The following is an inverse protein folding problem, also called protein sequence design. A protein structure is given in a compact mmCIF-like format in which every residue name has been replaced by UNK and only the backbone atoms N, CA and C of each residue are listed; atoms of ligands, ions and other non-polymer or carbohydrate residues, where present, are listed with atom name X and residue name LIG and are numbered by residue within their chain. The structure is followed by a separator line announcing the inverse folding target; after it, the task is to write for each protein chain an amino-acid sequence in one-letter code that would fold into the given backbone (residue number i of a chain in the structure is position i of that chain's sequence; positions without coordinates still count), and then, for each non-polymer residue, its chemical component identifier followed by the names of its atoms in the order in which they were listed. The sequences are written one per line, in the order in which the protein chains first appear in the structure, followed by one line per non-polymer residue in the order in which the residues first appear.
data_IF_723152980549
#
_entry.id   IF_723152980549
#
_cell.length_a   1.000
_cell.length_b   1.000
_cell.length_c   1.000
_cell.angle_alpha   90.00
_cell.angle_beta   90.00
_cell.angle_gamma   90.00
#
_symmetry.space_group_name_H-M   'P 1'
#
loop_
_entity.id
_entity.type
_entity.pdbx_description
1 polymer ?
#
# COMPACT_ATOMS: atom_id res chain seq x y z
N UNK A 1 -24.52 -71.91 -7.92
CA UNK A 1 -23.88 -70.41 -8.45
C UNK A 1 -22.49 -70.78 -8.25
N UNK A 2 -21.57 -70.07 -9.51
CA UNK A 2 -20.14 -70.49 -8.61
C UNK A 2 -19.93 -68.97 -7.87
N UNK A 3 -19.50 -69.80 -7.15
CA UNK A 3 -18.68 -68.51 -5.53
C UNK A 3 -17.81 -67.33 -6.47
N UNK A 4 -16.76 -68.22 -7.25
CA UNK A 4 -15.69 -67.51 -7.78
C UNK A 4 -16.20 -66.52 -8.98
N UNK A 5 -17.88 -66.40 -9.20
CA UNK A 5 -18.11 -65.56 -10.18
C UNK A 5 -18.58 -64.24 -9.85
N UNK A 6 -18.90 -64.72 -8.30
CA UNK A 6 -19.68 -63.11 -7.75
C UNK A 6 -18.41 -62.96 -7.42
N UNK A 7 -17.39 -63.62 -6.68
CA UNK A 7 -16.35 -62.41 -5.98
C UNK A 7 -15.57 -61.51 -6.90
N UNK A 8 -15.55 -62.41 -8.55
CA UNK A 8 -15.12 -62.04 -10.02
C UNK A 8 -15.86 -60.07 -9.86
N UNK A 9 -17.01 -60.42 -10.15
CA UNK A 9 -17.63 -59.19 -10.31
C UNK A 9 -17.62 -58.36 -9.31
N UNK A 10 -17.83 -58.53 -8.15
CA UNK A 10 -17.97 -57.45 -6.79
C UNK A 10 -16.83 -57.46 -6.84
N UNK A 11 -15.01 -57.90 -7.12
CA UNK A 11 -14.04 -57.44 -6.88
C UNK A 11 -13.99 -55.94 -8.42
N UNK A 12 -14.45 -56.51 -9.28
CA UNK A 12 -14.52 -55.72 -10.76
C UNK A 12 -15.23 -54.32 -10.21
N UNK A 13 -16.35 -54.57 -9.54
CA UNK A 13 -17.19 -53.37 -9.68
C UNK A 13 -16.03 -52.48 -8.68
N UNK A 14 -15.91 -53.04 -7.81
CA UNK A 14 -15.40 -52.19 -6.14
C UNK A 14 -14.05 -51.49 -7.07
N UNK A 15 -13.61 -51.77 -8.34
CA UNK A 15 -12.06 -51.56 -9.14
C UNK A 15 -12.83 -50.04 -9.72
N UNK A 16 -14.02 -50.81 -10.40
CA UNK A 16 -14.67 -49.15 -11.33
C UNK A 16 -15.23 -48.03 -10.59
N UNK A 17 -15.96 -48.63 -9.21
CA UNK A 17 -15.88 -47.69 -8.54
C UNK A 17 -14.89 -46.37 -7.79
N UNK A 18 -13.97 -47.29 -7.75
CA UNK A 18 -12.62 -46.17 -6.89
C UNK A 18 -11.62 -46.28 -8.28
N UNK A 19 -12.03 -46.32 -9.52
CA UNK A 19 -11.25 -45.40 -10.62
C UNK A 19 -12.12 -44.27 -11.33
N UNK A 20 -13.58 -44.19 -10.83
CA UNK A 20 -14.61 -43.41 -11.42
C UNK A 20 -14.55 -42.28 -10.04
N UNK A 21 -14.62 -42.68 -8.94
CA UNK A 21 -14.25 -41.62 -7.70
C UNK A 21 -12.62 -41.09 -7.89
N UNK A 22 -11.56 -42.21 -8.34
CA UNK A 22 -10.37 -41.58 -8.62
C UNK A 22 -10.07 -39.87 -9.78
N UNK A 23 -10.57 -40.17 -10.74
CA UNK A 23 -11.42 -39.66 -11.97
C UNK A 23 -12.24 -38.60 -11.84
N UNK A 24 -13.10 -38.34 -10.51
CA UNK A 24 -13.84 -37.37 -10.49
C UNK A 24 -13.23 -36.52 -9.83
N UNK A 25 -12.20 -36.66 -8.65
CA UNK A 25 -11.32 -36.42 -7.69
C UNK A 25 -10.35 -35.40 -8.56
N UNK A 26 -10.02 -36.05 -8.95
CA UNK A 26 -8.73 -35.66 -10.00
C UNK A 26 -9.75 -34.69 -11.52
N UNK A 27 -10.77 -34.39 -11.58
CA UNK A 27 -11.12 -33.58 -12.35
C UNK A 27 -11.63 -32.41 -11.63
N UNK A 28 -12.09 -32.07 -10.29
CA UNK A 28 -13.10 -31.56 -9.31
C UNK A 28 -11.22 -31.01 -9.09
N UNK A 29 -10.15 -31.10 -8.71
CA UNK A 29 -9.12 -30.59 -8.26
C UNK A 29 -8.35 -30.15 -9.44
N UNK A 30 -8.42 -30.42 -11.16
CA UNK A 30 -7.71 -29.85 -12.39
C UNK A 30 -9.21 -28.33 -12.47
N UNK A 31 -9.96 -28.86 -12.09
CA UNK A 31 -11.51 -27.80 -12.38
C UNK A 31 -10.99 -26.86 -11.47
N UNK A 32 -10.73 -26.87 -10.47
CA UNK A 32 -10.76 -26.06 -9.62
C UNK A 32 -9.05 -25.15 -9.60
N UNK A 33 -8.08 -26.01 -9.54
CA UNK A 33 -6.99 -25.25 -9.94
C UNK A 33 -6.92 -24.43 -11.09
N UNK A 34 -7.50 -25.19 -12.30
CA UNK A 34 -7.34 -23.97 -13.63
C UNK A 34 -8.88 -23.32 -12.81
N UNK A 35 -9.60 -22.74 -12.31
CA UNK A 35 -10.10 -21.61 -12.45
C UNK A 35 -10.00 -20.25 -10.86
N UNK A 36 -9.22 -21.54 -10.06
CA UNK A 36 -8.83 -20.43 -9.60
C UNK A 36 -6.78 -21.00 -9.32
N UNK A 37 -6.09 -20.29 -10.59
CA UNK A 37 -4.55 -20.53 -11.01
C UNK A 37 -3.88 -19.90 -9.92
N UNK A 38 -3.54 -20.48 -8.97
CA UNK A 38 -2.39 -19.72 -7.74
C UNK A 38 -1.00 -20.75 -8.25
N UNK A 39 -0.63 -19.78 -9.14
CA UNK A 39 0.62 -19.49 -9.10
C UNK A 39 0.80 -17.97 -8.69
N UNK A 40 1.79 -17.37 -8.29
CA UNK A 40 1.73 -16.14 -8.02
C UNK A 40 2.22 -15.29 -9.19
N UNK A 41 0.90 -15.12 -9.92
CA UNK A 41 1.13 -14.18 -11.28
C UNK A 41 2.11 -12.77 -11.28
N UNK A 42 2.92 -12.81 -11.65
CA UNK A 42 3.43 -11.30 -11.89
C UNK A 42 3.06 -11.11 -13.01
N UNK A 43 1.83 -9.72 -12.45
CA UNK A 43 1.20 -9.10 -13.63
C UNK A 43 1.69 -7.67 -13.52
N UNK A 44 1.56 -7.33 -14.62
CA UNK A 44 1.98 -5.70 -15.21
C UNK A 44 0.52 -4.97 -15.22
N UNK A 45 0.31 -4.27 -14.63
CA UNK A 45 -0.69 -3.50 -14.46
C UNK A 45 -0.81 -1.77 -15.41
N UNK A 46 -1.42 -2.45 -16.52
CA UNK A 46 -1.19 -1.41 -17.51
C UNK A 46 -2.01 -0.06 -17.56
N UNK A 47 -2.99 0.51 -16.62
CA UNK A 47 -3.39 1.44 -15.89
C UNK A 47 -2.27 2.22 -15.54
N UNK A 48 -1.19 1.64 -14.53
CA UNK A 48 -0.57 2.44 -13.75
C UNK A 48 1.13 2.55 -14.56
N UNK A 49 0.82 3.11 -15.67
CA UNK A 49 2.21 3.91 -16.19
C UNK A 49 2.58 4.64 -15.86
N UNK A 50 4.08 4.52 -16.00
CA UNK A 50 5.26 6.01 -15.48
C UNK A 50 4.42 7.46 -15.54
N UNK A 51 3.77 7.53 -16.49
CA UNK A 51 3.47 9.82 -16.45
C UNK A 51 2.23 9.12 -15.83
N UNK A 52 1.48 8.17 -15.64
CA UNK A 52 0.00 8.28 -14.71
C UNK A 52 0.33 8.18 -13.40
N UNK A 53 1.38 7.48 -12.83
CA UNK A 53 1.97 7.26 -11.58
C UNK A 53 2.89 8.96 -11.15
N UNK A 54 3.39 9.12 -11.70
CA UNK A 54 3.90 10.62 -11.53
C UNK A 54 2.99 12.03 -11.39
N UNK A 55 2.40 11.88 -12.00
CA UNK A 55 1.01 12.80 -11.98
C UNK A 55 -0.09 12.76 -11.06
N UNK A 56 0.35 11.83 -10.58
CA UNK A 56 -1.03 11.18 -9.79
C UNK A 56 -0.26 11.58 -8.19
N UNK A 57 0.65 11.20 -7.77
CA UNK A 57 1.33 11.51 -6.55
C UNK A 57 1.72 13.14 -6.78
N UNK A 58 2.36 13.65 -7.62
CA UNK A 58 3.05 15.05 -7.80
C UNK A 58 1.46 15.86 -7.71
N UNK A 59 -0.05 15.39 -7.94
CA UNK A 59 -0.87 16.57 -8.30
C UNK A 59 -1.94 16.10 -6.99
N UNK A 60 -1.62 15.15 -5.97
CA UNK A 60 -2.10 14.99 -4.87
C UNK A 60 -2.34 15.93 -4.08
N UNK A 61 -2.99 16.02 -3.02
CA UNK A 61 -3.25 16.80 -2.08
C UNK A 61 -2.46 16.58 -0.80
N UNK A 62 -1.31 17.14 -0.33
CA UNK A 62 -0.35 17.11 0.66
C UNK A 62 -0.65 17.88 1.90
N UNK A 63 -2.15 18.26 1.77
CA UNK A 63 -2.29 18.60 3.23
C UNK A 63 -2.78 18.17 4.08
N UNK A 64 -2.07 17.90 5.23
CA UNK A 64 -2.26 17.15 6.40
C UNK A 64 -3.49 18.00 7.39
N UNK A 65 -4.26 16.62 7.71
CA UNK A 65 -5.42 16.78 8.05
C UNK A 65 -5.98 16.20 9.72
N UNK A 66 -4.83 16.78 10.85
CA UNK A 66 -4.73 16.40 12.08
C UNK A 66 -4.13 15.36 12.29
N UNK A 67 -3.17 15.36 13.22
CA UNK A 67 -2.34 14.05 14.26
C UNK A 67 -2.80 13.01 14.93
N UNK A 68 -4.46 12.72 14.52
CA UNK A 68 -5.37 12.41 16.03
C UNK A 68 -6.35 10.99 14.98
N UNK A 69 -5.75 11.10 13.54
CA UNK A 69 -6.39 10.30 12.87
C UNK A 69 -6.34 8.48 13.69
N UNK A 70 -8.12 8.04 13.59
CA UNK A 70 -7.93 6.43 14.29
C UNK A 70 -7.48 5.47 12.90
N UNK A 71 -6.78 6.12 12.37
CA UNK A 71 -6.22 4.72 10.99
C UNK A 71 -4.68 4.54 10.82
N UNK A 72 -3.56 4.87 11.92
CA UNK A 72 -1.93 4.16 11.25
C UNK A 72 -1.60 3.99 12.48
N UNK A 73 -0.93 3.18 12.29
CA UNK A 73 -0.43 2.41 12.91
C UNK A 73 1.61 2.42 12.20
N UNK A 74 2.07 3.81 12.42
CA UNK A 74 3.52 4.01 11.67
C UNK A 74 4.81 3.74 13.01
N UNK A 75 4.97 3.04 11.74
CA UNK A 75 6.69 2.58 12.30
C UNK A 75 8.15 3.39 11.36
N UNK A 76 8.74 4.08 12.17
CA UNK A 76 10.02 4.48 11.50
C UNK A 76 11.19 3.73 11.88
N UNK A 77 11.71 3.17 10.80
CA UNK A 77 13.07 2.31 11.25
C UNK A 77 14.04 3.46 11.25
N UNK A 78 14.89 3.46 11.91
CA UNK A 78 16.19 4.28 11.71
C UNK A 78 17.62 3.49 12.35
N UNK A 79 17.72 2.71 11.32
CA UNK A 79 19.05 1.53 11.57
C UNK A 79 18.47 0.41 12.07
N UNK A 80 18.86 0.20 13.68
CA UNK A 80 18.03 -0.39 14.56
C UNK A 80 16.93 -0.34 15.65
N UNK A 81 16.63 1.46 15.45
CA UNK A 81 15.54 1.89 16.44
C UNK A 81 14.41 2.27 15.57
N UNK A 82 13.56 1.07 16.57
CA UNK A 82 11.98 1.72 15.91
C UNK A 82 11.06 2.83 16.59
N UNK A 83 10.89 3.62 15.71
CA UNK A 83 10.08 5.06 16.15
C UNK A 83 8.48 5.12 16.31
N UNK A 84 7.72 4.78 16.68
CA UNK A 84 6.09 4.71 16.80
C UNK A 84 5.40 6.14 16.87
N UNK A 85 4.53 6.18 16.77
CA UNK A 85 3.53 7.21 16.21
C UNK A 85 3.21 8.07 17.92
N UNK A 86 3.97 7.45 19.23
CA UNK A 86 4.09 8.27 20.03
C UNK A 86 4.97 8.61 20.21
N UNK A 87 6.45 8.30 19.72
CA UNK A 87 7.73 8.98 19.63
C UNK A 87 7.37 10.29 19.02
N UNK A 88 7.10 10.01 17.84
CA UNK A 88 6.82 11.48 16.98
C UNK A 88 5.31 12.83 17.85
N UNK A 89 4.67 12.23 18.49
CA UNK A 89 3.23 12.81 19.20
C UNK A 89 4.06 13.70 20.39
N UNK A 90 5.08 12.85 20.79
CA UNK A 90 5.70 13.52 22.35
C UNK A 90 6.88 14.75 21.85
N UNK A 91 7.34 14.24 20.33
CA UNK A 91 8.20 15.08 20.21
C UNK A 91 7.95 16.26 19.55
N UNK A 92 6.46 15.92 18.96
CA UNK A 92 5.78 17.01 18.89
C UNK A 92 4.85 18.25 19.49
N UNK A 93 4.81 17.42 20.76
CA UNK A 93 4.00 18.45 22.07
C UNK A 93 5.30 19.17 23.04
N UNK A 94 6.45 18.57 22.59
CA UNK A 94 7.73 19.10 23.30
C UNK A 94 8.57 20.15 22.68
N UNK A 95 7.96 20.79 21.52
CA UNK A 95 7.94 21.56 20.56
C UNK A 95 8.31 22.92 21.04
N UNK A 96 7.75 23.47 22.21
CA UNK A 96 8.09 24.77 23.06
C UNK A 96 8.99 24.96 24.07
N UNK A 97 10.15 24.54 23.41
CA UNK A 97 11.66 24.35 24.11
C UNK A 97 12.45 25.81 23.28
N UNK A 98 13.37 26.87 23.59
CA UNK A 98 14.14 27.72 22.95
C UNK A 98 14.49 27.39 21.94
N UNK A 99 15.44 25.91 21.96
CA UNK A 99 16.21 24.93 21.23
C UNK A 99 15.67 24.97 19.54
N UNK A 100 14.10 25.14 19.33
CA UNK A 100 13.76 24.90 18.28
C UNK A 100 13.28 25.96 17.40
N UNK A 101 13.86 27.26 18.03
CA UNK A 101 13.68 28.63 16.62
C UNK A 101 14.53 28.63 15.53
N UNK A 102 15.56 27.68 15.06
CA UNK A 102 16.36 27.29 13.99
C UNK A 102 15.95 26.32 13.19
N UNK A 103 15.38 25.38 13.98
CA UNK A 103 14.43 24.26 13.05
C UNK A 103 12.89 24.73 12.48
N UNK A 104 11.94 25.51 13.12
CA UNK A 104 11.22 26.10 12.96
C UNK A 104 11.23 27.44 11.71
N UNK A 105 12.50 27.77 11.55
CA UNK A 105 13.06 28.80 10.55
C UNK A 105 13.00 28.02 9.71
N UNK A 106 13.92 27.18 9.60
CA UNK A 106 14.72 26.27 8.36
C UNK A 106 12.96 25.26 7.60
N UNK A 107 12.29 25.00 8.34
CA UNK A 107 11.09 24.37 7.77
C UNK A 107 9.90 25.04 7.39
N UNK A 108 9.95 26.30 8.32
CA UNK A 108 9.07 27.62 7.30
C UNK A 108 9.61 28.15 6.35
N UNK A 109 11.18 28.56 5.99
CA UNK A 109 11.70 28.87 4.94
C UNK A 109 11.24 27.86 3.79
N UNK A 110 11.87 26.44 3.99
CA UNK A 110 11.82 25.06 3.31
C UNK A 110 9.90 24.94 2.42
N UNK A 111 8.86 25.53 3.30
CA UNK A 111 8.13 25.47 2.76
C UNK A 111 7.41 26.90 2.36
N UNK A 112 7.80 27.85 2.50
CA UNK A 112 7.42 29.22 1.64
C UNK A 112 8.08 28.83 0.20
N UNK A 113 9.56 28.58 0.02
CA UNK A 113 9.95 28.83 -0.68
C UNK A 113 9.08 27.18 -1.94
N UNK A 114 8.71 26.64 -1.42
CA UNK A 114 8.50 25.29 -2.41
C UNK A 114 6.82 24.85 -2.05
N UNK A 115 6.19 25.70 -1.57
CA UNK A 115 4.60 25.74 -1.86
C UNK A 115 4.10 27.12 -3.00
N UNK A 116 5.08 27.10 -4.08
CA UNK A 116 4.40 28.34 -4.87
C UNK A 116 3.44 27.42 -6.20
N UNK A 117 2.24 27.55 -6.42
CA UNK A 117 2.02 27.04 -7.35
C UNK A 117 0.07 26.80 -7.32
N UNK A 118 -0.48 26.29 -6.42
CA UNK A 118 -2.13 25.53 -6.04
C UNK A 118 -2.26 26.03 -4.82
N UNK A 119 -3.24 27.05 -4.64
CA UNK A 119 -4.39 26.88 -3.61
C UNK A 119 -3.61 27.99 -2.10
N UNK A 120 -3.82 29.39 -2.66
CA UNK A 120 -3.46 30.18 -1.08
C UNK A 120 -4.92 29.74 -0.28
N UNK A 121 -5.71 29.01 -0.57
CA UNK A 121 -6.63 28.67 0.40
C UNK A 121 -6.31 27.19 1.29
N UNK A 122 -6.12 27.32 2.61
CA UNK A 122 -5.84 26.45 3.50
C UNK A 122 -4.22 26.67 4.50
N UNK A 123 -3.66 27.97 5.06
CA UNK A 123 -3.15 28.41 6.06
C UNK A 123 -3.90 27.38 7.47
N UNK A 124 -4.51 26.36 7.37
CA UNK A 124 -5.18 25.72 8.56
C UNK A 124 -4.20 25.11 8.96
N UNK A 125 -3.31 24.42 8.19
CA UNK A 125 -2.34 23.30 8.72
C UNK A 125 -0.39 23.47 8.42
N UNK A 126 -0.51 24.42 7.83
CA UNK A 126 1.31 24.63 7.31
C UNK A 126 2.08 24.52 8.86
N UNK A 127 1.26 25.11 10.00
CA UNK A 127 2.26 25.51 11.12
C UNK A 127 1.68 23.74 11.72
N UNK A 128 1.31 23.00 11.09
CA UNK A 128 1.12 21.41 12.07
C UNK A 128 2.02 20.72 10.76
N UNK A 129 2.24 21.09 9.91
CA UNK A 129 3.23 20.64 8.85
C UNK A 129 4.96 20.73 9.43
N UNK A 130 5.13 22.08 9.51
CA UNK A 130 6.10 22.56 10.52
C UNK A 130 6.52 21.44 11.36
N UNK A 131 5.81 21.98 12.69
CA UNK A 131 6.19 21.43 13.97
C UNK A 131 6.18 19.77 13.88
N UNK A 132 5.59 18.95 12.78
CA UNK A 132 5.88 17.74 12.55
C UNK A 132 6.88 17.67 11.74
N UNK A 133 7.45 18.19 11.19
CA UNK A 133 8.49 18.57 10.54
C UNK A 133 9.85 18.41 11.46
N UNK A 134 9.68 19.33 12.47
CA UNK A 134 10.77 19.41 13.02
C UNK A 134 10.77 18.63 14.19
N UNK A 135 9.68 17.80 14.65
CA UNK A 135 9.61 16.53 15.55
C UNK A 135 10.47 15.43 14.98
N UNK A 136 10.18 15.23 13.76
CA UNK A 136 10.92 14.45 12.79
C UNK A 136 12.00 14.46 12.72
N UNK A 137 12.61 15.46 12.01
CA UNK A 137 14.70 16.06 12.13
C UNK A 137 15.03 15.97 13.55
N UNK A 138 13.99 16.63 14.78
CA UNK A 138 14.49 15.73 15.58
C UNK A 138 14.70 14.47 16.54
N UNK A 139 14.07 13.31 15.73
CA UNK A 139 13.91 12.22 16.05
C UNK A 139 14.94 11.49 15.24
N UNK A 140 15.35 12.06 14.06
CA UNK A 140 16.37 11.82 13.01
C UNK A 140 17.76 12.16 13.29
N UNK A 141 18.33 13.58 14.03
CA UNK A 141 19.33 14.00 14.75
C UNK A 141 19.60 12.89 15.81
N UNK A 142 18.49 12.81 16.93
CA UNK A 142 19.16 11.55 18.32
C UNK A 142 19.54 10.27 17.44
N UNK A 143 19.11 9.53 16.19
CA UNK A 143 19.21 8.19 15.96
C UNK A 143 20.51 8.23 14.72
N UNK A 144 20.48 9.27 14.00
CA UNK A 144 21.38 9.37 12.76
C UNK A 144 22.24 10.16 12.95
N UNK A 145 23.48 10.36 12.69
CA UNK A 145 24.50 11.03 12.22
C UNK A 145 23.71 11.73 10.55
N UNK A 146 23.47 10.85 9.73
CA UNK A 146 22.97 11.15 8.55
C UNK A 146 21.19 11.57 8.70
N UNK A 147 21.22 12.59 8.68
CA UNK A 147 19.69 13.16 9.05
C UNK A 147 19.54 13.25 7.34
N UNK A 148 18.56 12.62 6.71
CA UNK A 148 17.33 13.06 5.47
C UNK A 148 17.24 14.74 5.34
N UNK A 149 17.43 14.98 4.35
CA UNK A 149 16.82 16.11 3.15
C UNK A 149 15.71 16.64 4.27
N UNK A 150 15.06 18.01 4.33
CA UNK A 150 14.29 18.28 4.59
C UNK A 150 13.01 18.15 3.21
N UNK A 151 13.76 18.13 2.14
CA UNK A 151 12.33 17.78 1.40
C UNK A 151 11.36 16.26 1.61
N UNK A 152 12.49 15.29 1.78
CA UNK A 152 12.51 13.92 1.83
C UNK A 152 11.29 13.66 3.49
N UNK A 153 11.90 14.43 4.48
CA UNK A 153 10.97 14.87 5.74
C UNK A 153 9.71 14.96 5.24
N UNK A 154 9.38 16.27 4.70
CA UNK A 154 8.07 16.63 4.13
C UNK A 154 7.51 15.90 3.55
N UNK A 155 8.18 15.22 2.66
CA UNK A 155 7.04 13.88 1.90
C UNK A 155 6.94 12.95 3.04
N UNK A 156 7.97 12.38 3.50
CA UNK A 156 7.44 10.80 4.50
C UNK A 156 5.90 12.05 5.08
N UNK A 157 6.14 13.02 5.66
CA UNK A 157 4.92 13.23 6.45
C UNK A 157 3.54 13.37 5.41
N UNK A 158 3.36 13.69 4.10
CA UNK A 158 2.68 13.00 3.35
C UNK A 158 1.82 11.79 3.36
N UNK A 159 2.82 10.36 3.62
CA UNK A 159 2.60 8.96 3.60
C UNK A 159 1.83 9.44 5.15
N UNK A 160 2.35 9.64 6.11
CA UNK A 160 1.66 9.54 7.30
C UNK A 160 0.84 10.10 7.90
N UNK A 161 0.08 11.51 6.76
CA UNK A 161 -0.63 12.24 7.32
C UNK A 161 -1.88 13.31 6.36
N UNK A 162 -1.29 12.94 5.48
CA UNK A 162 -2.17 13.16 4.09
C UNK A 162 -3.03 12.43 3.80
N UNK A 163 -4.68 12.56 3.72
CA UNK A 163 -5.01 11.84 3.07
C UNK A 163 -5.35 11.27 1.61
N UNK A 164 -5.28 11.98 1.00
CA UNK A 164 -4.74 12.05 -0.39
C UNK A 164 -4.16 11.11 -0.99
N UNK A 165 -3.06 11.27 -0.40
CA UNK A 165 -1.88 10.12 -0.18
C UNK A 165 -2.27 8.67 -0.36
N UNK A 166 -3.29 8.63 1.18
CA UNK A 166 -3.78 7.42 0.99
C UNK A 166 -4.04 7.06 0.37
N UNK A 167 -5.52 7.39 -0.28
CA UNK A 167 -6.38 7.58 -1.63
C UNK A 167 -5.66 7.19 -2.92
N UNK A 168 -4.78 7.76 -3.12
CA UNK A 168 -3.85 7.53 -4.11
C UNK A 168 -3.29 6.14 -4.37
N UNK A 169 -3.06 5.40 -2.93
CA UNK A 169 -2.46 4.26 -2.73
C UNK A 169 -3.50 3.01 -2.71
N UNK A 170 -5.18 3.78 -2.17
CA UNK A 170 -5.84 2.46 -2.65
C UNK A 170 -6.36 2.56 -3.77
N UNK A 171 -6.92 3.89 -4.91
CA UNK A 171 -6.78 3.88 -6.26
C UNK A 171 -5.74 3.00 -7.31
N UNK A 172 -4.46 2.77 -6.45
CA UNK A 172 -3.55 1.49 -7.06
C UNK A 172 -3.49 0.25 -6.76
N UNK A 173 -4.40 0.29 -5.69
CA UNK A 173 -4.20 -1.21 -5.01
C UNK A 173 -5.86 -1.71 -5.92
N UNK A 174 -6.45 -0.74 -6.35
CA UNK A 174 -8.06 -0.72 -7.17
C UNK A 174 -8.09 -1.42 -8.51
N UNK A 175 -6.65 -0.78 -9.25
CA UNK A 175 -5.98 -0.96 -10.80
C UNK A 175 -5.41 -2.44 -10.89
N UNK A 176 -5.18 -2.81 -9.54
CA UNK A 176 -5.01 -4.77 -9.15
C UNK A 176 -5.92 -5.40 -9.85
N UNK A 177 -7.40 -4.97 -9.51
CA UNK A 177 -8.77 -5.82 -9.34
C UNK A 177 -8.96 -5.94 -10.72
N UNK A 178 -8.77 -6.89 -11.07
CA UNK A 178 -9.38 -8.10 -11.96
C UNK A 178 -10.81 -7.90 -11.99
N UNK A 179 -11.27 -7.59 -13.30
CA UNK A 179 -12.78 -7.08 -13.39
C UNK A 179 -13.04 -5.94 -12.46
N UNK A 180 -12.70 -5.40 -11.96
CA UNK A 180 -13.13 -4.15 -10.80
C UNK A 180 -14.67 -4.00 -10.89
N UNK A 181 -15.38 -3.78 -12.64
CA UNK A 181 -16.89 -3.49 -12.31
C UNK A 181 -17.55 -4.71 -11.51
N UNK A 182 -17.08 -5.83 -11.73
CA UNK A 182 -18.20 -6.61 -11.28
C UNK A 182 -17.95 -6.23 -9.47
N UNK A 183 -17.66 -5.26 -8.91
CA UNK A 183 -17.41 -5.43 -7.53
C UNK A 183 -17.99 -4.15 -6.84
N UNK A 184 -17.98 -3.85 -5.76
CA UNK A 184 -18.07 -2.74 -4.65
C UNK A 184 -16.96 -2.97 -3.93
N UNK A 185 -16.08 -1.63 -3.32
CA UNK A 185 -15.27 -2.03 -2.55
C UNK A 185 -15.32 -1.10 -1.34
N UNK A 186 -15.13 -1.37 -0.26
CA UNK A 186 -14.75 -0.46 1.13
C UNK A 186 -13.65 -0.84 1.66
N UNK A 187 -13.04 0.40 1.81
CA UNK A 187 -12.11 0.49 2.59
C UNK A 187 -12.29 -0.20 4.13
N UNK A 188 -11.23 -1.05 4.83
CA UNK A 188 -11.14 -1.60 5.94
C UNK A 188 -11.22 -0.18 6.80
N UNK A 189 -11.94 -0.97 8.06
CA UNK A 189 -11.64 0.56 9.49
C UNK A 189 -10.36 -0.03 10.33
N UNK A 190 -9.61 -1.14 10.05
CA UNK A 190 -8.36 -1.72 10.64
C UNK A 190 -7.07 -0.73 10.32
N UNK A 191 -6.78 -0.19 11.13
CA UNK A 191 -5.09 0.63 11.23
C UNK A 191 -4.31 0.15 10.10
N UNK A 192 -4.42 1.70 9.41
CA UNK A 192 -2.79 1.07 8.58
C UNK A 192 -1.47 0.96 9.03
N UNK A 193 -1.01 -0.08 8.17
CA UNK A 193 0.55 -0.33 8.87
C UNK A 193 1.33 0.60 7.73
N UNK A 194 1.82 1.42 8.80
CA UNK A 194 3.08 2.33 7.50
C UNK A 194 4.70 2.03 8.08
N UNK A 195 5.35 1.42 7.42
CA UNK A 195 6.71 1.17 7.83
C UNK A 195 7.64 1.91 6.55
N UNK A 196 8.60 2.63 7.54
CA UNK A 196 9.58 3.67 6.89
C UNK A 196 10.98 3.59 7.14
N UNK A 197 11.30 2.38 6.23
CA UNK A 197 13.11 2.48 6.47
C UNK A 197 14.22 3.79 5.93
N UNK A 198 14.34 3.89 7.46
CA UNK A 198 16.14 4.94 6.64
C UNK A 198 17.09 4.16 6.85
N UNK A 199 17.84 4.02 5.64
CA UNK A 199 19.10 2.57 5.71
C UNK A 199 19.97 4.16 5.69
N UNK A 200 20.71 5.05 7.20
CA UNK A 200 21.47 5.95 6.91
C UNK A 200 23.03 5.55 6.67
N UNK A 201 23.37 4.20 7.17
CA UNK A 201 24.53 4.05 6.54
C UNK A 201 25.37 3.35 5.15
N UNK A 202 24.00 3.46 4.17
CA UNK A 202 24.29 3.66 3.00
C UNK A 202 23.57 4.82 2.25
N UNK A 203 22.94 5.12 2.20
CA UNK A 203 22.38 6.78 1.45
C UNK A 203 21.64 7.74 2.05
N UNK A 204 22.09 8.48 2.54
CA UNK A 204 21.11 9.63 3.52
C UNK A 204 19.85 9.94 2.93
N UNK A 205 20.02 9.84 1.63
CA UNK A 205 18.58 10.73 1.05
C UNK A 205 17.39 9.76 0.17
N UNK A 206 17.51 8.42 0.82
CA UNK A 206 16.46 7.77 0.70
C UNK A 206 15.66 6.69 1.65
N UNK A 207 14.55 6.18 1.19
CA UNK A 207 13.38 5.65 2.31
C UNK A 207 12.92 4.52 1.41
N UNK A 208 13.23 3.18 2.12
CA UNK A 208 12.25 2.53 1.70
C UNK A 208 10.41 2.37 2.78
N UNK A 209 9.53 2.68 1.82
CA UNK A 209 8.36 2.67 2.70
C UNK A 209 7.44 1.21 2.04
N UNK A 210 7.13 0.92 2.94
CA UNK A 210 6.24 -0.15 3.00
C UNK A 210 5.02 -0.01 3.56
N UNK A 211 3.79 0.11 3.14
CA UNK A 211 2.36 0.06 3.73
C UNK A 211 1.08 -0.71 2.97
N UNK A 212 0.95 -1.63 4.46
CA UNK A 212 -0.15 -2.86 4.29
C UNK A 212 -1.57 -1.82 4.36
N UNK A 213 -2.31 -2.21 3.02
CA UNK A 213 -3.71 -1.92 3.17
C UNK A 213 -4.48 -2.95 3.18
N UNK A 214 -5.70 -3.02 3.95
CA UNK A 214 -6.89 -4.34 3.81
C UNK A 214 -7.91 -3.17 3.26
N UNK A 215 -8.61 -3.95 2.11
CA UNK A 215 -9.83 -3.71 1.61
C UNK A 215 -11.07 -4.75 1.40
N UNK A 216 -12.03 -4.28 1.52
CA UNK A 216 -13.22 -5.46 1.27
C UNK A 216 -13.92 -5.30 -0.22
N UNK A 217 -14.18 -6.42 -1.25
CA UNK A 217 -14.50 -6.25 -1.98
C UNK A 217 -16.02 -6.93 -1.96
N UNK A 218 -17.01 -6.52 -2.27
CA UNK A 218 -18.40 -7.10 -2.43
C UNK A 218 -18.59 -7.42 -3.54
N UNK A 219 -19.04 -8.56 -4.39
CA UNK A 219 -19.65 -8.85 -5.20
C UNK A 219 -20.99 -8.16 -5.69
N UNK A 220 -21.01 -7.42 -6.24
CA UNK A 220 -22.52 -6.66 -7.27
C UNK A 220 -23.37 -7.84 -7.65
N UNK A 221 -22.95 -9.29 -8.40
CA UNK A 221 -23.81 -10.22 -8.37
C UNK A 221 -24.30 -10.99 -6.92
N UNK A 222 -23.51 -11.32 -5.95
CA UNK A 222 -23.52 -11.79 -4.61
C UNK A 222 -23.26 -11.39 -3.13
N UNK A 223 -23.91 -9.59 -3.00
CA UNK A 223 -23.26 -8.63 -2.17
C UNK A 223 -23.22 -9.63 -0.53
N UNK A 224 -23.93 -10.66 -0.60
CA UNK A 224 -23.42 -11.87 0.87
C UNK A 224 -22.08 -11.99 0.75
N UNK A 225 -21.44 -11.99 -0.44
CA UNK A 225 -19.97 -12.64 -0.71
C UNK A 225 -19.11 -11.41 -0.43
N UNK A 226 -18.65 -11.63 0.85
CA UNK A 226 -17.33 -10.31 0.88
C UNK A 226 -15.88 -10.70 0.73
N UNK A 227 -15.13 -10.63 0.00
CA UNK A 227 -13.88 -10.98 -0.13
C UNK A 227 -12.71 -9.75 0.20
N UNK A 228 -12.46 -10.45 1.52
CA UNK A 228 -11.08 -9.68 1.95
C UNK A 228 -10.06 -9.68 0.92
N UNK A 229 -9.59 -8.79 0.70
CA UNK A 229 -8.01 -7.92 0.16
C UNK A 229 -7.09 -7.58 0.71
N UNK A 230 -6.08 -7.92 1.13
CA UNK A 230 -5.18 -7.09 1.16
C UNK A 230 -3.96 -6.98 0.58
N UNK A 231 -3.07 -5.97 0.96
CA UNK A 231 -1.67 -5.74 0.17
C UNK A 231 -0.62 -5.06 0.96
N UNK A 232 0.33 -4.90 0.27
CA UNK A 232 1.63 -4.33 1.01
C UNK A 232 2.18 -3.70 -0.27
N UNK A 233 1.83 -2.24 -0.46
CA UNK A 233 2.89 -0.95 -1.30
C UNK A 233 4.29 -0.94 -1.05
N UNK A 234 5.13 -0.82 -1.50
CA UNK A 234 6.43 -0.80 -1.70
C UNK A 234 7.02 0.64 -2.68
N UNK A 235 8.03 1.33 -1.87
CA UNK A 235 8.68 1.87 -2.87
C UNK A 235 9.92 2.13 -2.65
N UNK A 236 11.30 2.41 -3.10
CA UNK A 236 12.23 3.07 -2.68
C UNK A 236 12.16 4.48 -3.34
N UNK A 237 12.15 5.50 -2.61
CA UNK A 237 12.30 6.79 -2.69
C UNK A 237 13.50 7.30 -2.62
N UNK A 238 14.15 8.26 -3.52
CA UNK A 238 15.34 8.53 -3.17
C UNK A 238 15.27 10.47 -3.81
N UNK A 239 16.08 11.43 -2.92
CA UNK A 239 16.33 12.35 -3.55
C UNK A 239 17.94 12.49 -3.84
N UNK A 240 18.07 12.66 -5.10
CA UNK A 240 19.40 12.92 -5.55
C UNK A 240 20.58 13.79 -5.04
N UNK A 241 21.61 14.26 -4.80
CA UNK A 241 22.24 14.92 -3.92
C UNK A 241 22.41 16.48 -4.52
N UNK A 242 22.31 16.13 -6.07
CA UNK A 242 21.83 17.56 -7.13
C UNK A 242 20.53 18.48 -7.24
N UNK A 243 19.69 17.64 -6.54
CA UNK A 243 18.04 18.12 -7.04
C UNK A 243 17.62 17.93 -5.84
N UNK A 244 16.88 19.04 -5.19
CA UNK A 244 16.18 18.84 -4.18
C UNK A 244 14.65 18.89 -4.26
N UNK A 245 14.50 18.90 -5.79
CA UNK A 245 12.66 19.44 -6.11
C UNK A 245 12.24 18.13 -6.88
N UNK A 246 13.37 17.25 -7.64
CA UNK A 246 12.60 15.82 -7.84
C UNK A 246 12.90 14.71 -6.84
N UNK A 247 11.51 13.84 -6.69
CA UNK A 247 11.86 12.74 -5.66
C UNK A 247 11.75 11.52 -6.85
N UNK A 248 12.77 10.72 -6.96
CA UNK A 248 12.56 9.33 -7.97
C UNK A 248 12.39 8.27 -7.08
N UNK A 249 11.50 7.43 -7.30
CA UNK A 249 10.65 6.42 -7.18
C UNK A 249 10.88 4.88 -8.22
N UNK A 250 11.54 4.18 -7.13
CA UNK A 250 12.32 3.06 -8.04
C UNK A 250 11.96 1.29 -6.59
N UNK A 251 11.68 0.70 -7.45
CA UNK A 251 11.65 -0.98 -6.99
C UNK A 251 10.06 -1.14 -6.80
N UNK A 252 9.02 -0.35 -7.16
CA UNK A 252 8.06 0.29 -7.06
C UNK A 252 7.22 -1.94 -6.80
N UNK A 253 6.52 -2.45 -5.79
CA UNK A 253 5.72 -3.38 -6.25
C UNK A 253 4.62 -3.53 -5.02
N UNK A 254 3.21 -3.95 -5.85
CA UNK A 254 2.13 -3.76 -5.10
C UNK A 254 1.99 -5.77 -4.88
N UNK A 255 1.74 -6.30 -3.89
CA UNK A 255 1.57 -7.44 -3.29
C UNK A 255 0.54 -7.85 -2.81
N UNK A 256 -0.56 -8.32 -3.59
CA UNK A 256 -2.13 -8.63 -2.76
C UNK A 256 -2.07 -10.04 -2.57
N UNK A 257 -3.02 -10.14 -1.48
CA UNK A 257 -3.40 -11.59 -0.87
C UNK A 257 -5.12 -11.55 -0.61
N UNK A 258 -5.65 -12.76 -1.23
CA UNK A 258 -7.00 -12.59 -0.34
C UNK A 258 -7.00 -14.27 -0.12
N UNK A 259 -7.69 -13.99 1.37
CA UNK A 259 -8.09 -15.46 1.60
C UNK A 259 -9.35 -15.55 1.11
N UNK A 260 -10.13 -16.79 1.57
CA UNK A 260 -11.15 -17.36 1.09
C UNK A 260 -12.68 -16.39 1.17
N UNK A 261 -13.86 -16.54 0.38
CA UNK A 261 -14.61 -15.44 0.26
C UNK A 261 -15.66 -15.68 1.90
N UNK A 262 -15.87 -14.94 2.23
CA UNK A 262 -16.90 -14.63 3.81
C UNK A 262 -17.96 -14.76 3.77
N UNK A 263 -18.90 -15.55 3.86
CA UNK A 263 -20.64 -15.49 3.68
C UNK A 263 -20.59 -15.14 5.01
N UNK A 264 -21.85 -14.03 4.95
CA UNK A 264 -21.86 -12.88 6.30
C UNK A 264 -23.77 -13.78 6.08
N UNK A 265 -23.96 -14.97 6.66
CA UNK A 265 -24.84 -16.13 7.44
C UNK A 265 -25.43 -14.69 8.71
N UNK A 266 -25.99 -13.95 8.44
CA UNK A 266 -26.64 -13.45 9.41
C UNK A 266 -27.82 -14.79 10.30
N UNK A 267 -27.14 -15.56 11.12
CA UNK A 267 -27.98 -16.52 11.53
C UNK A 267 -27.60 -16.72 12.80
N UNK A 268 -28.25 -16.02 13.86
CA UNK A 268 -28.73 -15.99 15.49
C UNK A 268 -28.85 -16.83 15.60
N UNK A 269 -27.40 -17.96 15.92
CA UNK A 269 -27.95 -18.88 17.04
C UNK A 269 -26.41 -19.72 17.10
N UNK A 270 -25.96 -19.72 18.20
CA UNK A 270 -24.55 -20.83 18.62
C UNK A 270 -23.55 -21.52 17.72
N UNK A 271 -22.45 -21.34 17.81
CA UNK A 271 -21.43 -21.93 18.25
C UNK A 271 -21.53 -23.53 17.53
N UNK A 272 -21.19 -24.03 16.28
CA UNK A 272 -20.20 -25.05 16.20
C UNK A 272 -18.94 -25.24 15.03
N UNK A 273 -17.79 -25.25 16.25
CA UNK A 273 -16.61 -24.72 15.23
C UNK A 273 -16.48 -26.16 14.24
N UNK A 274 -16.44 -26.38 13.24
CA UNK A 274 -15.67 -26.73 12.97
C UNK A 274 -14.67 -26.90 12.01
N UNK A 275 -13.41 -27.36 12.76
CA UNK A 275 -12.46 -27.29 11.79
C UNK A 275 -12.02 -27.97 10.33
N UNK A 276 -11.97 -26.95 9.37
CA UNK A 276 -11.83 -27.43 8.09
C UNK A 276 -11.03 -26.93 7.02
N UNK A 277 -9.48 -27.15 6.87
CA UNK A 277 -8.99 -27.09 6.08
C UNK A 277 -8.05 -25.87 5.55
N UNK A 278 -7.04 -25.69 5.72
CA UNK A 278 -5.78 -25.49 5.00
C UNK A 278 -6.71 -24.31 4.09
N UNK A 279 -6.37 -23.11 4.30
CA UNK A 279 -6.93 -21.72 3.73
C UNK A 279 -6.03 -21.83 2.63
N UNK A 280 -6.58 -21.87 1.37
CA UNK A 280 -5.58 -21.21 0.45
C UNK A 280 -5.97 -19.80 0.26
N UNK A 281 -4.63 -19.33 0.16
CA UNK A 281 -4.28 -17.73 0.17
C UNK A 281 -4.10 -17.63 -1.36
N UNK A 282 -4.64 -16.65 -1.76
CA UNK A 282 -4.51 -16.30 -3.09
C UNK A 282 -3.44 -15.09 -3.42
N UNK A 283 -2.09 -15.46 -3.83
CA UNK A 283 -1.22 -14.44 -3.73
C UNK A 283 -0.88 -13.67 -5.26
N UNK A 284 -0.57 -12.14 -5.47
CA UNK A 284 -0.24 -11.47 -7.06
C UNK A 284 0.61 -10.45 -6.31
N UNK A 285 2.14 -10.46 -8.10
CA UNK A 285 2.60 -9.09 -7.18
C UNK A 285 2.91 -8.79 -8.62
N UNK A 286 2.40 -7.49 -8.51
CA UNK A 286 2.66 -6.30 -9.41
C UNK A 286 3.50 -5.61 -9.46
N UNK A 287 4.63 -5.29 -10.70
CA UNK A 287 6.41 -4.61 -10.66
C UNK A 287 5.26 -3.06 -10.57
N UNK A 288 6.09 -2.24 -10.32
CA UNK A 288 5.35 -0.60 -11.07
C UNK A 288 6.89 -0.32 -11.59
N UNK A 289 6.50 0.98 -13.13
CA UNK A 289 7.51 1.17 -13.49
C UNK A 289 8.13 2.52 -12.76
N UNK A 290 9.89 2.83 -12.64
CA UNK A 290 10.56 3.85 -12.14
C UNK A 290 9.57 4.84 -12.18
N UNK A 291 9.28 5.67 -11.13
CA UNK A 291 8.82 7.22 -11.90
C UNK A 291 9.38 8.37 -10.94
N UNK A 292 8.83 9.56 -11.48
CA UNK A 292 9.39 10.62 -10.72
C UNK A 292 8.83 11.83 -10.64
N UNK A 293 8.53 12.37 -9.23
CA UNK A 293 7.66 13.15 -8.68
C UNK A 293 8.25 14.45 -8.69
N UNK A 294 8.06 15.69 -8.99
CA UNK A 294 7.78 16.96 -8.57
C UNK A 294 7.24 17.98 -7.99
N UNK A 295 8.53 18.34 -6.40
CA UNK A 295 7.20 18.73 -5.41
C UNK A 295 6.66 20.49 -5.89
N UNK A 296 7.13 20.63 -6.56
CA UNK A 296 7.19 22.46 -7.25
C UNK A 296 6.56 22.65 -8.52
N UNK A 297 6.11 21.50 -9.46
CA UNK A 297 5.33 21.68 -10.32
C UNK A 297 4.03 21.83 -10.89
N UNK A 298 3.91 23.56 -11.32
CA UNK A 298 2.71 23.75 -11.57
C UNK A 298 1.97 22.94 -12.69
N UNK A 299 0.37 23.03 -12.21
CA UNK A 299 -0.65 21.97 -13.36
C UNK A 299 0.28 22.38 -14.69
N UNK A 300 0.11 23.13 -15.10
CA UNK A 300 0.66 24.15 -16.59
C UNK A 300 2.16 23.15 -16.74
N UNK A 301 2.86 22.88 -16.04
CA UNK A 301 4.44 22.34 -16.50
C UNK A 301 4.43 20.84 -16.11
N UNK A 302 3.28 20.25 -15.40
CA UNK A 302 3.04 18.92 -16.06
C UNK A 302 2.45 18.78 -17.03
N UNK A 303 1.33 19.38 -17.53
CA UNK A 303 0.32 19.28 -19.11
C UNK A 303 1.75 19.42 -20.03
N UNK A 304 2.61 20.19 -19.65
CA UNK A 304 3.53 20.26 -20.68
C UNK A 304 4.54 19.44 -20.91
N UNK A 305 5.00 18.57 -19.57
CA UNK A 305 5.58 17.60 -19.64
C UNK A 305 5.40 16.19 -20.30
N UNK A 306 3.87 15.99 -20.48
CA UNK A 306 3.34 15.26 -20.95
C UNK A 306 3.22 15.40 -22.44
N UNK A 307 2.66 16.63 -22.89
CA UNK A 307 2.65 16.74 -23.90
C UNK A 307 3.97 16.87 -24.87
N UNK A 308 4.90 17.21 -24.05
CA UNK A 308 6.19 17.44 -24.71
C UNK A 308 7.03 15.57 -25.09
N UNK A 309 6.28 14.80 -24.14
CA UNK A 309 6.98 13.57 -24.24
C UNK A 309 6.24 12.35 -24.95
N UNK A 310 4.87 13.03 -25.29
CA UNK A 310 4.07 11.93 -25.93
C UNK A 310 4.51 12.52 -27.68
N UNK A 311 5.66 13.53 -28.30
CA UNK A 311 6.02 14.14 -29.59
C UNK A 311 6.88 13.72 -29.31
N UNK A 312 7.63 12.92 -28.43
CA UNK A 312 9.09 11.47 -28.77
C UNK A 312 8.62 10.12 -28.44
N UNK A 313 7.63 10.13 -29.05
CA UNK A 313 7.23 8.56 -29.73
C UNK A 313 6.46 8.62 -30.77
#
# INVERSE_FOLDING_TARGET
MNNNLLTYILISTIAIIAILFTVAVFYIRLYYNNKYDIAPFVKKISTLSFDKLGQKFTLTDSTIKETSSAYKNVEICIGKTIITDQDIIKEYNDNNSEGNNELIKKHTQYLEENTTGKNKTTYQNIQERIKLGVALEKIFIRHTSNVPDISLIHHMLSYIYAPDYLHSLYNMLDDTIEKKSDYCTAHSTTPIKIQIKNLPDTMPNQFLINIALEKTLTSKKNPELLIPLNANIRFLISLPHNDNTTLYYSSGVIDTYTSQPIHTTITTTKETSSNISKYSTIEAKYILPNFVIQHNASESHIQQLCDTQQRIR
#
